data_IF_870369102541
#
_entry.id   IF_870369102541
#
_cell.length_a   1.000
_cell.length_b   1.000
_cell.length_c   1.000
_cell.angle_alpha   90.00
_cell.angle_beta   90.00
_cell.angle_gamma   90.00
#
_symmetry.space_group_name_H-M   'P 1'
#
loop_
_entity.id
_entity.type
_entity.pdbx_description
1 polymer ?
#
# COMPACT_ATOMS: atom_id res chain seq x y z
N UNK A 1 38.96 66.79 8.20
CA UNK A 1 37.47 67.03 8.48
C UNK A 1 36.91 65.74 9.36
N UNK A 2 36.17 65.86 10.46
CA UNK A 2 35.45 65.17 11.34
C UNK A 2 35.88 63.72 11.32
N UNK A 3 36.49 63.24 12.56
CA UNK A 3 36.47 61.86 13.72
C UNK A 3 35.22 61.92 14.32
N UNK A 4 34.72 60.19 14.65
CA UNK A 4 33.75 60.37 16.20
C UNK A 4 33.49 59.21 15.82
N UNK A 5 33.46 57.26 16.29
CA UNK A 5 34.15 57.26 17.80
C UNK A 5 32.14 57.10 18.76
N UNK A 6 32.07 55.65 19.03
CA UNK A 6 31.64 55.47 19.69
C UNK A 6 30.01 55.52 20.37
N UNK A 7 29.22 54.78 21.08
CA UNK A 7 29.17 53.91 22.44
C UNK A 7 28.10 53.51 22.18
N UNK A 8 28.34 52.19 23.26
CA UNK A 8 27.13 51.28 23.64
C UNK A 8 26.28 51.69 24.79
N UNK A 9 24.86 51.00 24.80
CA UNK A 9 24.07 50.91 26.19
C UNK A 9 23.65 49.47 26.11
N UNK A 10 23.89 48.60 27.20
CA UNK A 10 23.30 47.45 27.93
C UNK A 10 22.10 47.83 28.35
N UNK A 11 20.66 47.70 28.00
CA UNK A 11 19.66 47.54 29.55
C UNK A 11 19.11 46.57 29.64
N UNK A 12 19.80 45.45 30.38
CA UNK A 12 19.21 44.35 31.32
C UNK A 12 17.67 44.87 32.19
N UNK A 13 17.08 44.42 32.18
CA UNK A 13 15.58 44.34 33.59
C UNK A 13 15.69 42.54 33.97
N UNK A 14 15.92 42.77 34.90
CA UNK A 14 15.91 41.88 35.88
C UNK A 14 14.70 41.35 36.97
N UNK A 15 14.10 39.93 37.16
CA UNK A 15 13.25 39.49 37.89
C UNK A 15 11.56 39.52 38.15
N UNK A 16 10.89 38.33 37.43
CA UNK A 16 11.01 37.18 38.16
C UNK A 16 9.59 37.33 39.59
N UNK A 17 8.98 35.96 40.07
CA UNK A 17 8.41 35.09 39.77
C UNK A 17 7.06 35.44 40.81
N UNK A 18 5.90 34.71 39.88
CA UNK A 18 4.86 34.28 41.03
C UNK A 18 4.02 32.68 41.00
N UNK A 19 4.57 32.10 41.75
CA UNK A 19 3.53 30.89 41.93
C UNK A 19 2.26 30.90 42.64
N UNK A 20 0.98 29.85 42.19
CA UNK A 20 0.25 29.72 43.29
C UNK A 20 -0.18 28.36 42.61
N UNK A 21 -0.11 27.52 43.75
CA UNK A 21 -0.54 26.38 43.67
C UNK A 21 -1.72 25.94 44.93
N UNK A 22 -2.24 24.62 44.63
CA UNK A 22 -3.44 24.16 46.16
C UNK A 22 -4.81 24.35 45.53
N UNK A 23 -5.98 23.84 45.54
CA UNK A 23 -6.22 22.10 45.00
C UNK A 23 -7.67 22.20 45.05
N UNK A 24 -8.10 20.79 45.02
CA UNK A 24 -9.65 20.70 44.03
C UNK A 24 -10.51 20.40 44.93
N UNK A 25 -11.84 19.50 44.05
CA UNK A 25 -13.20 19.35 44.90
C UNK A 25 -13.96 18.82 43.88
N UNK A 26 -14.63 17.46 44.18
CA UNK A 26 -14.64 16.36 43.97
C UNK A 26 -16.60 16.36 43.65
N UNK A 27 -17.17 15.88 43.10
CA UNK A 27 -18.45 16.00 43.08
C UNK A 27 -18.49 14.24 42.58
N UNK A 28 -19.07 13.37 42.93
CA UNK A 28 -19.15 11.80 42.61
C UNK A 28 -20.07 11.85 41.43
N UNK A 29 -20.00 10.75 40.61
CA UNK A 29 -21.66 10.01 40.22
C UNK A 29 -21.29 8.55 40.17
N UNK A 30 -21.82 7.54 40.78
CA UNK A 30 -21.49 6.30 41.13
C UNK A 30 -22.22 5.37 40.57
N UNK A 31 -21.79 4.35 39.39
CA UNK A 31 -22.41 3.03 38.84
C UNK A 31 -21.73 2.30 39.15
N UNK A 32 -22.38 1.07 39.71
CA UNK A 32 -21.71 -0.08 40.26
C UNK A 32 -21.28 -0.77 39.08
N UNK A 33 -20.30 -1.61 38.94
CA UNK A 33 -19.70 -2.85 38.22
C UNK A 33 -19.05 -3.84 39.23
N UNK A 34 -19.92 -5.14 39.16
CA UNK A 34 -19.61 -6.09 39.63
C UNK A 34 -18.53 -7.06 39.29
N UNK A 35 -17.49 -7.74 40.27
CA UNK A 35 -16.42 -8.03 39.53
C UNK A 35 -16.83 -9.50 39.53
N UNK A 36 -16.18 -10.12 38.41
CA UNK A 36 -16.10 -11.89 38.57
C UNK A 36 -14.31 -12.14 38.25
N UNK A 37 -13.68 -12.78 39.26
CA UNK A 37 -12.09 -12.94 39.08
C UNK A 37 -12.05 -14.29 38.37
N UNK A 38 -10.77 -14.57 37.92
CA UNK A 38 -9.83 -15.71 38.09
C UNK A 38 -8.67 -15.35 37.82
N UNK A 39 -7.78 -16.09 38.77
CA UNK A 39 -6.13 -15.92 39.19
C UNK A 39 -5.49 -16.80 37.95
N UNK A 40 -4.30 -16.03 37.93
CA UNK A 40 -2.86 -16.90 37.60
C UNK A 40 -2.04 -17.43 38.48
N UNK A 41 -0.80 -18.12 38.00
CA UNK A 41 0.44 -19.12 38.57
C UNK A 41 0.05 -19.99 38.41
N UNK A 42 0.96 -20.90 37.87
CA UNK A 42 2.34 -20.69 37.34
C UNK A 42 2.71 -22.22 37.68
N UNK A 43 3.56 -22.81 36.23
CA UNK A 43 5.17 -23.15 36.21
C UNK A 43 5.25 -25.01 36.73
N UNK A 44 5.65 -25.43 35.09
CA UNK A 44 6.34 -26.57 35.19
C UNK A 44 7.23 -26.85 35.94
N UNK A 45 7.45 -28.80 35.93
CA UNK A 45 9.32 -29.12 36.25
C UNK A 45 8.70 -30.35 35.64
N UNK A 46 9.81 -31.52 34.79
CA UNK A 46 10.17 -32.30 34.40
C UNK A 46 9.90 -33.36 35.65
N UNK A 47 9.75 -34.85 34.90
CA UNK A 47 10.27 -36.00 35.16
C UNK A 47 9.93 -37.02 33.90
N UNK A 48 11.10 -37.30 33.18
CA UNK A 48 11.93 -38.78 33.04
C UNK A 48 10.95 -40.16 33.28
N UNK A 49 10.84 -41.36 32.37
CA UNK A 49 11.89 -42.00 31.29
C UNK A 49 11.19 -42.92 30.68
N UNK A 50 11.51 -43.73 29.95
CA UNK A 50 11.38 -45.11 29.27
C UNK A 50 10.56 -46.25 29.52
N UNK A 51 9.97 -46.69 28.22
CA UNK A 51 9.93 -48.29 27.96
C UNK A 51 9.83 -48.68 26.61
N UNK A 52 10.75 -49.71 25.82
CA UNK A 52 10.39 -50.56 25.38
C UNK A 52 9.73 -50.58 23.70
N UNK A 53 10.77 -50.24 22.64
CA UNK A 53 10.81 -51.38 21.88
C UNK A 53 9.94 -52.47 21.50
N UNK A 54 10.32 -52.44 20.24
CA UNK A 54 9.67 -54.12 18.97
C UNK A 54 8.61 -54.67 18.86
N UNK A 55 8.37 -55.07 18.15
CA UNK A 55 8.50 -55.58 16.86
C UNK A 55 7.57 -55.75 15.85
N UNK A 56 7.12 -55.29 14.34
CA UNK A 56 7.37 -57.02 13.17
C UNK A 56 7.69 -56.21 11.98
N UNK A 57 8.13 -57.35 11.12
CA UNK A 57 8.43 -56.91 9.99
C UNK A 57 7.39 -57.34 8.94
N UNK A 58 8.04 -56.78 7.95
CA UNK A 58 7.79 -57.70 6.41
C UNK A 58 6.68 -57.52 5.32
N UNK A 59 6.61 -56.93 4.87
CA UNK A 59 6.83 -57.71 3.04
C UNK A 59 5.25 -58.35 2.18
N UNK A 60 4.45 -57.47 1.69
CA UNK A 60 4.21 -58.62 0.30
C UNK A 60 4.87 -57.41 -0.82
N UNK A 61 5.07 -57.60 -2.08
CA UNK A 61 5.27 -57.43 -3.17
C UNK A 61 3.85 -57.78 -4.19
N UNK A 62 3.64 -57.35 -5.24
CA UNK A 62 4.02 -57.44 -6.00
C UNK A 62 2.19 -56.27 -7.07
N UNK A 63 2.41 -55.90 -8.39
CA UNK A 63 3.15 -56.79 -9.82
C UNK A 63 3.26 -55.40 -10.86
N UNK A 64 4.51 -55.27 -11.53
CA UNK A 64 4.33 -54.70 -12.99
C UNK A 64 3.43 -55.04 -13.75
N UNK A 65 2.15 -54.30 -14.09
CA UNK A 65 1.89 -54.70 -15.57
C UNK A 65 2.22 -53.39 -16.34
N UNK A 66 2.57 -53.28 -17.91
CA UNK A 66 2.99 -52.50 -18.84
C UNK A 66 1.92 -52.06 -19.40
N UNK A 67 1.65 -51.01 -19.84
CA UNK A 67 0.49 -50.46 -20.75
C UNK A 67 1.53 -49.43 -21.61
N UNK A 68 1.77 -49.57 -23.25
CA UNK A 68 1.91 -48.73 -24.18
C UNK A 68 0.94 -48.78 -24.78
N UNK A 69 0.63 -46.90 -24.38
CA UNK A 69 -0.27 -46.69 -25.09
C UNK A 69 0.49 -45.33 -26.62
N UNK A 70 0.24 -45.70 -27.40
CA UNK A 70 1.07 -45.08 -28.98
C UNK A 70 -0.35 -44.22 -29.06
N UNK A 71 -0.24 -43.05 -29.53
CA UNK A 71 -0.59 -42.15 -30.54
C UNK A 71 -2.17 -41.05 -29.72
N UNK A 72 -1.35 -39.64 -29.37
CA UNK A 72 -2.66 -38.80 -28.95
C UNK A 72 -1.52 -37.64 -28.39
N UNK A 73 -1.47 -36.56 -29.44
CA UNK A 73 -1.44 -34.86 -28.96
C UNK A 73 -2.37 -34.68 -28.68
N UNK A 74 -2.79 -34.48 -27.48
CA UNK A 74 -4.20 -33.15 -27.30
C UNK A 74 -3.22 -31.60 -27.42
N UNK A 75 -3.06 -31.19 -28.69
CA UNK A 75 -2.34 -29.70 -28.07
C UNK A 75 -2.95 -29.34 -26.53
N UNK A 76 -1.55 -28.71 -26.10
CA UNK A 76 -1.48 -27.92 -24.71
C UNK A 76 -2.59 -26.80 -24.64
N UNK A 77 -3.62 -26.93 -24.49
CA UNK A 77 -4.69 -25.91 -24.02
C UNK A 77 -4.40 -25.90 -22.81
N UNK A 78 -3.58 -24.11 -23.10
CA UNK A 78 -3.43 -23.42 -22.27
C UNK A 78 -4.56 -23.53 -21.30
N UNK A 79 -4.98 -23.78 -20.24
CA UNK A 79 -6.45 -23.51 -19.54
C UNK A 79 -5.78 -21.94 -19.14
N UNK A 80 -6.37 -21.27 -19.74
CA UNK A 80 -7.06 -19.84 -19.30
C UNK A 80 -7.86 -20.31 -17.94
N UNK A 81 -6.85 -20.12 -16.72
CA UNK A 81 -7.68 -20.08 -15.69
C UNK A 81 -8.45 -18.81 -15.46
N UNK A 82 -9.57 -18.34 -16.00
CA UNK A 82 -10.29 -17.66 -16.11
C UNK A 82 -10.48 -17.77 -14.50
N UNK A 83 -10.01 -16.98 -13.78
CA UNK A 83 -9.97 -16.54 -12.15
C UNK A 83 -11.57 -16.42 -12.02
N UNK A 84 -11.56 -17.50 -11.37
CA UNK A 84 -13.41 -17.48 -11.15
C UNK A 84 -13.92 -16.27 -10.01
N UNK A 85 -15.51 -15.98 -10.30
CA UNK A 85 -16.12 -15.29 -9.16
C UNK A 85 -15.62 -15.68 -8.25
N UNK A 86 -14.88 -15.29 -7.14
CA UNK A 86 -14.70 -15.48 -5.92
C UNK A 86 -15.70 -14.62 -5.51
N UNK A 87 -16.00 -14.74 -4.38
CA UNK A 87 -17.47 -13.78 -3.87
C UNK A 87 -16.54 -12.49 -3.08
N UNK A 88 -17.02 -11.60 -3.60
CA UNK A 88 -16.19 -9.80 -3.54
C UNK A 88 -14.91 -10.00 -4.21
N UNK A 89 -14.63 -10.64 -5.39
CA UNK A 89 -13.68 -10.08 -6.33
C UNK A 89 -14.78 -9.60 -7.72
N UNK A 90 -15.00 -8.23 -7.99
CA UNK A 90 -15.58 -8.02 -9.35
C UNK A 90 -14.55 -8.02 -10.54
N UNK A 91 -14.54 -8.51 -11.80
CA UNK A 91 -13.67 -8.83 -12.68
C UNK A 91 -13.07 -7.66 -12.73
N UNK A 92 -12.72 -6.60 -13.21
CA UNK A 92 -12.16 -5.50 -14.50
C UNK A 92 -10.72 -5.47 -14.65
N UNK A 93 -10.64 -6.84 -15.07
CA UNK A 93 -9.53 -6.99 -15.87
C UNK A 93 -9.95 -7.49 -17.47
N UNK A 94 -9.74 -6.87 -18.41
CA UNK A 94 -9.62 -7.17 -19.71
C UNK A 94 -9.25 -8.75 -20.00
N UNK A 95 -9.31 -9.21 -21.64
CA UNK A 95 -8.90 -10.34 -22.33
C UNK A 95 -7.58 -9.17 -22.55
N UNK A 96 -6.40 -10.15 -22.88
CA UNK A 96 -5.08 -9.63 -23.15
C UNK A 96 -4.97 -9.19 -24.87
N UNK A 97 -4.77 -7.91 -25.01
CA UNK A 97 -4.22 -7.31 -26.18
C UNK A 97 -3.21 -8.14 -27.53
N UNK A 98 -2.84 -7.94 -28.79
CA UNK A 98 -2.05 -8.70 -28.94
C UNK A 98 -0.36 -8.95 -28.46
N UNK A 99 -0.30 -7.70 -27.98
CA UNK A 99 1.32 -7.42 -27.33
C UNK A 99 1.03 -8.42 -25.25
N UNK A 100 0.03 -9.19 -25.41
CA UNK A 100 -0.11 -9.42 -24.27
C UNK A 100 -0.31 -8.86 -22.80
N UNK A 101 -0.92 -6.96 -23.39
CA UNK A 101 -1.32 -6.66 -22.22
C UNK A 101 -2.78 -6.32 -22.17
N UNK A 102 -3.16 -6.49 -20.59
CA UNK A 102 -4.78 -6.35 -19.99
C UNK A 102 -4.87 -5.33 -19.58
N UNK A 103 -5.39 -4.56 -19.77
CA UNK A 103 -6.67 -3.40 -19.17
C UNK A 103 -7.62 -3.90 -17.85
N UNK A 104 -7.10 -2.83 -16.69
CA UNK A 104 -7.77 -3.15 -15.29
C UNK A 104 -8.41 -2.02 -15.50
N UNK A 105 -10.29 -1.88 -15.38
CA UNK A 105 -10.77 -0.68 -14.78
C UNK A 105 -11.64 -1.22 -13.81
N UNK A 106 -11.37 -0.30 -12.70
CA UNK A 106 -11.91 -0.30 -11.47
C UNK A 106 -13.55 -0.36 -11.68
N UNK A 107 -13.89 -1.50 -11.11
CA UNK A 107 -15.70 -1.74 -11.31
C UNK A 107 -16.36 -0.58 -10.21
N UNK A 108 -17.31 -0.32 -10.67
CA UNK A 108 -18.20 0.63 -10.00
C UNK A 108 -18.58 0.27 -8.65
N UNK A 109 -18.87 -0.97 -8.98
CA UNK A 109 -19.75 -1.32 -7.78
C UNK A 109 -18.84 -2.26 -6.80
N UNK A 110 -17.13 -1.77 -6.66
CA UNK A 110 -16.42 -2.24 -6.04
C UNK A 110 -16.26 -1.19 -4.64
N UNK A 111 -16.54 -2.16 -3.30
CA UNK A 111 -16.40 -1.07 -2.24
C UNK A 111 -14.98 -1.08 -2.02
N UNK A 112 -14.59 0.33 -1.93
CA UNK A 112 -12.85 1.02 -1.60
C UNK A 112 -12.35 0.24 -0.09
N UNK A 113 -10.99 0.02 0.30
CA UNK A 113 -10.97 -0.44 1.35
C UNK A 113 -11.26 0.69 2.91
N UNK A 114 -10.89 -0.24 3.85
CA UNK A 114 -11.92 -0.02 5.16
C UNK A 114 -11.74 1.84 5.45
N UNK A 115 -10.72 2.36 5.18
CA UNK A 115 -10.40 3.86 5.58
C UNK A 115 -10.91 4.35 4.33
N UNK A 116 -11.24 4.09 3.30
CA UNK A 116 -11.71 4.76 1.71
C UNK A 116 -12.70 5.46 1.58
N UNK A 117 -13.91 5.17 2.85
CA UNK A 117 -14.94 5.90 3.47
C UNK A 117 -16.08 5.30 2.04
N UNK A 118 -17.67 5.87 2.63
CA UNK A 118 -18.47 5.50 1.70
C UNK A 118 -18.80 5.95 0.26
N UNK A 119 -17.94 7.62 -0.04
CA UNK A 119 -18.16 8.30 -0.98
C UNK A 119 -17.73 7.19 -2.48
N UNK A 120 -18.66 7.69 -3.31
CA UNK A 120 -18.18 7.05 -4.65
C UNK A 120 -16.61 7.42 -4.74
N UNK A 121 -16.31 5.97 -5.61
CA UNK A 121 -14.73 6.38 -5.84
C UNK A 121 -15.26 6.18 -7.44
N UNK A 122 -14.39 7.76 -8.05
CA UNK A 122 -14.28 7.56 -9.30
C UNK A 122 -13.12 6.60 -10.04
N UNK A 123 -13.50 6.15 -11.39
CA UNK A 123 -13.09 4.92 -11.46
C UNK A 123 -11.45 5.61 -12.11
N UNK A 124 -10.58 4.27 -12.21
CA UNK A 124 -9.26 4.07 -12.59
C UNK A 124 -8.91 3.13 -13.17
N UNK A 125 -8.14 3.00 -14.15
CA UNK A 125 -7.34 2.23 -15.25
C UNK A 125 -6.03 2.18 -15.58
N UNK A 126 -5.53 1.11 -15.44
CA UNK A 126 -4.07 1.24 -15.64
C UNK A 126 -4.08 -0.50 -17.06
N UNK A 127 -2.46 -0.49 -17.49
CA UNK A 127 -2.44 -1.50 -17.81
C UNK A 127 -1.36 -2.79 -17.46
N UNK A 128 -1.52 -3.68 -17.53
CA UNK A 128 -0.39 -4.87 -16.47
C UNK A 128 -0.09 -6.59 -17.95
N UNK A 129 0.93 -6.83 -17.85
CA UNK A 129 1.25 -7.94 -18.51
C UNK A 129 0.37 -8.76 -17.80
N UNK A 130 0.10 -9.95 -18.95
CA UNK A 130 -1.07 -10.86 -18.69
C UNK A 130 -0.51 -11.94 -17.26
N UNK A 131 0.37 -12.28 -17.15
CA UNK A 131 1.12 -12.61 -15.67
C UNK A 131 0.43 -12.02 -14.85
N UNK A 132 0.07 -10.86 -14.72
CA UNK A 132 0.09 -9.83 -12.94
C UNK A 132 -1.57 -10.50 -12.49
N UNK A 133 -1.71 -10.66 -11.33
CA UNK A 133 -2.63 -11.18 -10.69
C UNK A 133 -3.13 -10.16 -9.48
N UNK A 134 -4.34 -9.85 -9.33
CA UNK A 134 -4.58 -8.94 -7.98
C UNK A 134 -4.80 -9.81 -6.98
N UNK A 135 -3.88 -9.62 -6.30
CA UNK A 135 -3.76 -9.85 -4.60
C UNK A 135 -4.83 -9.29 -4.07
N UNK A 136 -5.49 -10.13 -2.60
CA UNK A 136 -6.20 -9.74 -1.54
C UNK A 136 -5.93 -8.82 -1.19
N UNK A 137 -6.15 -7.33 -0.70
CA UNK A 137 -5.67 -5.98 0.51
C UNK A 137 -6.17 -7.03 1.79
N UNK A 138 -5.31 -6.41 2.98
CA UNK A 138 -5.93 -6.25 4.35
C UNK A 138 -5.62 -5.16 4.71
N UNK A 139 -6.25 -4.28 5.60
CA UNK A 139 -6.10 -3.09 6.95
C UNK A 139 -4.46 -3.04 7.18
N UNK A 140 -3.98 -4.65 7.60
CA UNK A 140 -2.50 -4.69 7.86
C UNK A 140 -1.30 -4.17 6.69
N UNK A 141 -1.87 -4.45 5.91
CA UNK A 141 -0.93 -3.79 4.54
C UNK A 141 -0.55 -2.51 5.33
N UNK A 142 0.57 -2.22 4.47
CA UNK A 142 1.22 -0.61 4.52
C UNK A 142 0.03 0.16 3.59
N UNK A 143 -0.17 1.39 3.85
CA UNK A 143 -1.36 1.85 3.44
C UNK A 143 -2.90 1.43 3.44
N UNK A 144 -2.98 0.51 4.57
CA UNK A 144 -4.00 -0.26 4.49
C UNK A 144 -5.07 0.04 4.65
N UNK A 145 -5.13 0.82 5.17
CA UNK A 145 -6.77 1.66 5.40
C UNK A 145 -6.92 2.40 3.73
N UNK A 146 -6.00 3.11 3.31
CA UNK A 146 -6.65 3.57 1.74
C UNK A 146 -6.35 2.39 0.83
N UNK A 147 -5.85 1.87 0.85
CA UNK A 147 -5.25 0.59 0.13
C UNK A 147 -6.78 -0.07 -0.76
N UNK A 148 -6.73 0.64 -1.88
CA UNK A 148 -7.83 0.14 -2.84
C UNK A 148 -7.76 -1.14 -3.68
N UNK A 149 -6.81 -1.60 -4.17
CA UNK A 149 -6.17 -2.27 -5.06
C UNK A 149 -4.65 -2.79 -4.75
N UNK A 150 -4.24 -4.20 -4.67
CA UNK A 150 -3.10 -4.08 -5.47
C UNK A 150 -3.07 -5.65 -6.35
N UNK A 151 -1.66 -5.69 -7.47
CA UNK A 151 -1.48 -6.61 -8.06
C UNK A 151 0.27 -7.17 -8.22
N UNK A 152 0.03 -8.28 -8.39
CA UNK A 152 1.66 -8.50 -8.68
C UNK A 152 2.17 -10.08 -9.36
N UNK A 153 3.22 -9.54 -9.76
CA UNK A 153 4.09 -11.07 -10.58
C UNK A 153 5.50 -11.07 -9.61
N UNK A 154 5.20 -12.68 -9.36
CA UNK A 154 6.50 -13.22 -8.61
C UNK A 154 7.75 -12.95 -9.21
N UNK A 155 7.81 -12.70 -10.76
CA UNK A 155 8.66 -12.49 -11.70
C UNK A 155 9.33 -11.32 -11.83
N UNK A 156 7.84 -10.40 -11.94
CA UNK A 156 8.13 -9.18 -12.39
C UNK A 156 8.29 -7.54 -11.13
N UNK A 157 7.22 -7.91 -10.02
CA UNK A 157 7.17 -7.25 -9.15
C UNK A 157 5.50 -7.13 -8.20
N UNK A 158 5.62 -5.68 -8.12
CA UNK A 158 3.99 -5.33 -7.33
C UNK A 158 3.85 -4.09 -7.92
N UNK A 159 2.06 -3.69 -7.86
CA UNK A 159 1.54 -2.43 -7.63
C UNK A 159 0.34 -2.67 -7.00
N UNK A 160 0.37 -1.13 -6.29
CA UNK A 160 -0.67 -0.73 -5.92
C UNK A 160 -1.18 0.83 -6.36
N UNK A 161 -2.82 0.37 -5.40
CA UNK A 161 -3.72 1.63 -5.65
C UNK A 161 -4.00 2.00 -4.40
N UNK A 162 -3.78 3.66 -4.00
CA UNK A 162 -3.91 3.69 -3.09
C UNK A 162 -4.69 5.20 -3.44
N UNK A 163 -6.51 5.32 -2.40
CA UNK A 163 -7.28 6.21 -2.67
C UNK A 163 -7.46 7.20 -1.49
N UNK A 164 -6.83 8.01 -1.26
CA UNK A 164 -6.75 8.49 -0.18
C UNK A 164 -7.98 9.53 0.32
N UNK A 165 -8.94 10.40 0.75
CA UNK A 165 -9.69 11.65 1.07
C UNK A 165 -8.21 13.06 1.00
N UNK A 166 -8.92 13.34 0.22
CA UNK A 166 -7.99 15.13 -0.04
C UNK A 166 -7.76 15.88 1.31
N UNK A 167 -9.29 15.68 2.48
CA UNK A 167 -9.33 16.56 3.78
C UNK A 167 -7.94 15.70 4.52
N UNK A 168 -7.66 14.54 4.39
CA UNK A 168 -5.76 14.13 5.20
C UNK A 168 -5.20 15.37 4.98
N UNK A 169 -5.08 16.18 3.69
CA UNK A 169 -3.80 16.84 3.26
C UNK A 169 -4.05 18.30 3.84
N UNK A 170 -5.63 18.77 3.21
CA UNK A 170 -5.87 19.88 2.98
C UNK A 170 -7.29 20.31 3.30
N UNK A 171 -7.97 20.87 4.50
CA UNK A 171 -9.17 21.20 5.21
C UNK A 171 -9.95 22.57 4.11
N UNK A 172 -9.19 23.04 3.33
CA UNK A 172 -9.64 24.42 2.37
C UNK A 172 -10.32 23.49 0.73
N UNK A 173 -9.47 22.36 0.42
CA UNK A 173 -9.42 22.06 -0.45
C UNK A 173 -10.96 20.85 -0.52
N UNK A 174 -12.46 21.69 -1.71
CA UNK A 174 -13.77 21.42 -1.45
C UNK A 174 -13.85 20.15 -2.41
N UNK A 175 -15.05 19.42 -2.71
CA UNK A 175 -15.16 18.49 -3.33
C UNK A 175 -14.81 17.85 -4.79
N UNK A 176 -13.82 19.27 -5.24
CA UNK A 176 -13.16 19.20 -6.78
C UNK A 176 -12.06 19.54 -6.60
N UNK A 177 -11.52 18.81 -5.77
CA UNK A 177 -9.86 19.22 -5.50
C UNK A 177 -8.82 18.52 -6.95
N UNK A 178 -8.22 19.52 -7.56
CA UNK A 178 -7.00 19.37 -8.33
C UNK A 178 -5.54 18.94 -7.78
N UNK A 179 -4.60 18.33 -8.27
CA UNK A 179 -3.07 17.87 -7.20
C UNK A 179 -2.46 19.01 -7.36
N UNK A 180 -2.75 20.31 -8.02
CA UNK A 180 -1.96 21.59 -7.74
C UNK A 180 -2.40 22.47 -6.78
N UNK A 181 -3.75 21.92 -6.47
CA UNK A 181 -4.12 23.06 -4.91
C UNK A 181 -3.74 22.09 -4.05
N UNK A 182 -3.46 20.92 -3.92
CA UNK A 182 -2.68 20.13 -2.89
C UNK A 182 -1.47 20.49 -2.70
N UNK A 183 -0.23 20.49 -3.94
CA UNK A 183 0.85 21.65 -3.45
C UNK A 183 1.65 21.55 -5.23
N UNK A 184 2.85 21.72 -4.76
CA UNK A 184 4.24 21.22 -5.73
C UNK A 184 4.19 19.71 -5.87
N UNK A 185 4.72 19.03 -7.00
CA UNK A 185 5.54 17.76 -6.64
C UNK A 185 5.80 17.51 -5.41
N UNK A 186 7.32 18.37 -5.00
CA UNK A 186 7.97 17.96 -3.80
C UNK A 186 6.68 18.35 -2.52
N UNK A 187 6.10 18.54 -2.11
CA UNK A 187 5.00 18.58 -1.59
C UNK A 187 4.23 17.72 -1.33
N UNK A 188 3.70 16.94 -2.31
CA UNK A 188 2.81 15.89 -2.17
C UNK A 188 3.83 14.91 -1.88
N UNK A 189 5.13 14.42 -2.50
CA UNK A 189 5.67 13.75 -2.77
C UNK A 189 6.30 13.20 -1.23
N UNK A 190 6.76 15.03 -0.31
CA UNK A 190 6.87 14.19 1.13
C UNK A 190 5.92 14.01 1.67
N UNK A 191 4.90 14.56 1.85
CA UNK A 191 3.76 13.99 2.56
C UNK A 191 2.94 12.45 2.28
N UNK A 192 2.93 12.10 1.09
CA UNK A 192 2.32 11.11 0.88
C UNK A 192 3.70 9.79 0.62
N UNK A 193 4.72 10.34 0.22
CA UNK A 193 5.78 9.31 0.42
C UNK A 193 5.77 8.20 1.18
N UNK A 194 5.96 8.87 2.76
CA UNK A 194 6.07 7.75 3.41
C UNK A 194 4.35 6.54 3.99
N UNK A 195 3.59 7.11 3.34
CA UNK A 195 2.51 6.05 3.37
C UNK A 195 2.44 5.08 2.13
N UNK A 196 2.95 5.72 1.06
CA UNK A 196 3.57 4.51 0.20
C UNK A 196 4.59 3.41 0.19
N UNK A 197 5.79 4.34 0.57
CA UNK A 197 6.81 3.17 0.62
C UNK A 197 7.26 2.94 2.38
N UNK A 198 6.31 3.11 2.79
CA UNK A 198 6.76 3.01 4.46
C UNK A 198 7.79 3.94 5.28
N UNK A 199 8.45 4.56 4.88
CA UNK A 199 9.55 5.36 5.11
C UNK A 199 9.97 6.86 4.69
N UNK A 200 10.43 7.86 5.39
CA UNK A 200 10.96 9.17 4.25
C UNK A 200 11.32 8.90 3.35
N UNK A 201 10.74 9.89 2.55
CA UNK A 201 11.08 9.95 0.68
C UNK A 201 12.28 10.79 0.68
N UNK A 202 13.05 11.80 1.86
CA UNK A 202 13.82 12.81 1.84
C UNK A 202 15.28 12.11 0.98
N UNK A 203 16.45 12.82 -0.18
CA UNK A 203 16.85 12.07 -0.90
C UNK A 203 17.03 10.91 -1.43
N UNK A 204 16.01 10.20 -1.53
CA UNK A 204 15.51 9.37 -2.20
C UNK A 204 14.72 9.29 -3.88
N UNK A 205 14.46 10.67 -4.29
CA UNK A 205 13.30 10.91 -5.02
C UNK A 205 14.94 10.90 -6.34
N UNK A 206 14.96 10.20 -7.43
CA UNK A 206 15.53 10.15 -8.65
C UNK A 206 15.29 10.93 -9.82
N UNK A 207 14.11 11.08 -9.86
CA UNK A 207 13.60 12.02 -11.08
C UNK A 207 11.87 12.32 -10.13
N UNK A 208 11.68 13.44 -10.75
CA UNK A 208 9.86 14.12 -11.13
C UNK A 208 9.42 14.51 -12.54
N UNK A 209 8.50 14.34 -12.90
CA UNK A 209 7.99 15.10 -13.95
C UNK A 209 6.25 14.49 -13.79
N UNK A 210 5.86 15.86 -14.47
CA UNK A 210 4.47 16.46 -14.37
C UNK A 210 3.86 16.39 -15.71
N UNK A 211 2.63 15.29 -15.95
CA UNK A 211 2.36 15.12 -17.38
C UNK A 211 0.97 15.67 -16.98
N UNK A 212 -0.09 16.26 -18.42
CA UNK A 212 -1.26 16.05 -18.34
C UNK A 212 -1.85 15.12 -19.43
N UNK A 213 -2.87 14.49 -18.69
CA UNK A 213 -3.45 13.41 -19.36
C UNK A 213 -5.42 13.85 -19.35
N UNK A 214 -6.13 14.24 -20.52
CA UNK A 214 -7.38 14.09 -20.68
C UNK A 214 -7.79 15.39 -19.68
N UNK A 215 -7.38 16.55 -19.38
CA UNK A 215 -7.17 17.76 -18.23
C UNK A 215 -7.20 17.55 -17.26
N UNK A 216 -6.60 16.22 -16.64
CA UNK A 216 -5.95 16.04 -15.16
C UNK A 216 -4.33 16.05 -14.97
N UNK A 217 -3.87 16.73 -14.58
CA UNK A 217 -2.61 16.88 -14.06
C UNK A 217 -1.96 15.35 -13.27
N UNK A 218 -0.59 14.90 -13.87
CA UNK A 218 0.00 13.60 -12.86
C UNK A 218 1.26 14.40 -12.49
N UNK A 219 1.67 14.10 -11.00
CA UNK A 219 2.79 14.22 -10.69
C UNK A 219 3.67 12.50 -10.97
N UNK A 220 4.60 12.37 -11.05
CA UNK A 220 4.96 11.28 -11.52
C UNK A 220 6.69 11.10 -10.94
N UNK A 221 7.22 10.30 -10.00
CA UNK A 221 8.10 9.93 -9.35
C UNK A 221 8.87 8.84 -9.73
N UNK A 222 10.05 9.14 -9.38
CA UNK A 222 11.02 7.81 -9.45
C UNK A 222 11.94 7.46 -8.41
N UNK A 223 12.01 6.45 -7.48
CA UNK A 223 12.68 6.92 -6.49
C UNK A 223 13.58 5.62 -6.42
N UNK A 224 15.01 5.48 -5.79
CA UNK A 224 15.66 4.67 -5.73
C UNK A 224 16.75 5.13 -4.46
N UNK A 225 17.10 4.05 -3.62
CA UNK A 225 15.99 3.12 -3.03
C UNK A 225 15.40 3.33 -2.24
N UNK A 226 13.85 2.83 -2.18
CA UNK A 226 13.62 1.81 -3.15
C UNK A 226 12.77 2.48 -4.04
N UNK A 227 13.20 1.18 -5.06
CA UNK A 227 12.56 1.02 -6.48
C UNK A 227 11.42 0.95 -6.56
N UNK A 228 10.70 2.20 -7.04
CA UNK A 228 8.80 2.51 -6.82
C UNK A 228 8.98 4.05 -7.62
N UNK A 229 8.21 3.97 -9.12
CA UNK A 229 7.39 4.43 -9.54
C UNK A 229 6.44 4.87 -8.83
N UNK A 230 5.96 6.22 -8.67
CA UNK A 230 4.83 7.21 -8.04
C UNK A 230 4.24 7.81 -9.09
N UNK A 231 3.14 7.64 -9.32
CA UNK A 231 2.11 8.21 -10.09
C UNK A 231 0.60 9.18 -9.59
N UNK A 232 0.80 10.64 -8.93
CA UNK A 232 -0.07 10.91 -7.90
C UNK A 232 -1.28 12.02 -8.82
N UNK A 233 -2.39 11.80 -8.85
CA UNK A 233 -3.30 12.85 -9.26
C UNK A 233 -4.55 12.87 -8.31
N UNK A 234 -5.09 13.69 -8.34
CA UNK A 234 -6.67 14.42 -7.56
C UNK A 234 -7.55 14.37 -8.37
N UNK A 235 -9.22 13.74 -8.49
CA UNK A 235 -10.46 13.89 -8.87
C UNK A 235 -11.58 13.79 -7.42
N UNK A 236 -12.56 14.88 -7.61
CA UNK A 236 -13.48 14.82 -7.01
C UNK A 236 -12.68 15.26 -5.75
N UNK A 237 -13.21 14.59 -4.52
CA UNK A 237 -12.76 14.30 -3.31
C UNK A 237 -11.85 13.91 -2.85
N UNK A 238 -10.96 13.20 -3.90
CA UNK A 238 -9.96 12.20 -3.37
C UNK A 238 -8.77 11.86 -3.94
N UNK A 239 -7.24 11.60 -3.55
CA UNK A 239 -6.18 11.84 -4.29
C UNK A 239 -5.76 10.19 -4.06
N UNK A 240 -5.65 9.91 -5.48
CA UNK A 240 -5.04 8.65 -5.80
C UNK A 240 -3.50 8.74 -6.08
N UNK A 241 -2.91 7.68 -5.51
CA UNK A 241 -1.57 7.49 -5.45
C UNK A 241 -1.10 5.56 -6.10
N UNK A 242 -0.78 5.67 -7.20
CA UNK A 242 -0.28 4.71 -8.22
C UNK A 242 1.06 4.05 -8.58
N UNK A 243 1.36 3.23 -6.65
CA UNK A 243 2.86 3.03 -7.09
C UNK A 243 3.03 1.33 -7.83
N UNK A 244 3.97 1.37 -8.32
CA UNK A 244 4.82 0.06 -9.26
C UNK A 244 6.31 0.07 -9.02
N UNK A 245 6.36 -0.96 -8.33
CA UNK A 245 7.76 -1.40 -7.34
C UNK A 245 8.13 -2.76 -7.53
N UNK A 246 9.03 -3.05 -7.77
CA UNK A 246 10.14 -4.44 -7.55
C UNK A 246 10.95 -4.42 -6.76
N UNK A 247 12.09 -5.67 -6.51
CA UNK A 247 13.03 -5.64 -6.12
C UNK A 247 14.40 -5.06 -6.67
N UNK A 248 15.25 -5.05 -6.53
CA UNK A 248 16.65 -4.49 -7.69
C UNK A 248 16.63 -5.30 -9.00
N UNK A 249 17.18 -6.41 -8.60
CA UNK A 249 16.57 -6.98 -9.73
C UNK A 249 15.31 -7.47 -10.74
N UNK A 250 14.34 -7.46 -9.95
CA UNK A 250 13.27 -7.10 -11.11
C UNK A 250 13.40 -6.05 -11.49
N UNK A 251 13.55 -4.80 -10.79
CA UNK A 251 13.71 -3.58 -11.62
C UNK A 251 14.78 -3.36 -12.37
N UNK A 252 15.91 -4.06 -12.57
CA UNK A 252 16.94 -3.71 -13.72
C UNK A 252 16.79 -4.68 -14.78
N UNK A 253 15.92 -5.69 -14.79
CA UNK A 253 15.23 -6.80 -15.41
C UNK A 253 14.16 -6.01 -16.46
N UNK A 254 13.25 -5.81 -15.63
CA UNK A 254 11.82 -5.35 -15.77
C UNK A 254 11.05 -3.52 -15.81
N UNK A 255 12.26 -3.00 -16.35
CA UNK A 255 12.56 -1.37 -15.88
C UNK A 255 11.28 -0.91 -16.61
N UNK A 256 11.61 -1.42 -18.11
CA UNK A 256 10.70 -0.74 -18.82
C UNK A 256 9.22 -1.35 -19.07
N UNK A 257 9.08 -2.42 -18.31
CA UNK A 257 7.80 -2.98 -18.30
C UNK A 257 6.67 -2.52 -17.08
N UNK A 258 7.58 -2.27 -15.80
CA UNK A 258 7.46 -1.35 -14.68
C UNK A 258 6.87 0.40 -15.28
N UNK A 259 7.70 0.15 -15.98
CA UNK A 259 7.44 2.20 -15.99
C UNK A 259 5.92 2.25 -17.28
N UNK A 260 5.93 1.22 -18.11
CA UNK A 260 4.83 1.30 -19.05
C UNK A 260 3.50 0.79 -18.19
N UNK A 261 3.57 0.01 -17.22
CA UNK A 261 2.45 0.06 -16.36
C UNK A 261 2.36 1.56 -15.38
N UNK A 262 3.35 2.23 -15.00
CA UNK A 262 3.14 3.10 -14.47
C UNK A 262 2.88 4.62 -14.92
N UNK A 263 2.96 5.07 -16.34
CA UNK A 263 2.75 5.59 -17.11
C UNK A 263 1.22 5.29 -17.58
N UNK A 264 0.58 4.19 -17.57
CA UNK A 264 -0.65 3.98 -18.05
C UNK A 264 -1.82 4.15 -16.88
N UNK A 265 -1.65 4.55 -16.04
CA UNK A 265 -2.30 4.91 -14.95
C UNK A 265 -3.32 6.15 -15.01
N UNK A 266 -4.70 5.86 -15.34
CA UNK A 266 -5.76 6.86 -15.84
C UNK A 266 -6.94 6.82 -14.37
N UNK A 267 -7.34 8.06 -14.37
CA UNK A 267 -8.46 7.84 -13.53
C UNK A 267 -9.72 8.63 -14.72
N UNK A 268 -10.62 8.42 -14.87
CA UNK A 268 -11.96 8.10 -15.95
C UNK A 268 -13.19 8.63 -15.37
#
# INVERSE_FOLDING_TARGET
MATSLSTTTLLSYRRNPQHMYIQPCSVKNEVSRTMHASVSIGSLSINEESDKCSSLLANRRAILASGVSLLGFPGVSLAVVKQGLLAGRIPGLSEPDEQGWRTYRRPDEKSGGHGVGWSPIIPYTFKVPQEWEEVPVSIADLGGTELDLRFSSSKEGRLFVIVAPVLRFSDIIGDDATIEKIGPPDKVISAFGPEMIGENVEGKVLSSNVAEHEGRTYYQFELEPPHIFITATAAGNRLYLFGVTGNGLQWKRHYNDLKKISDSFRVV
#
